data_IF_352070948949
#
_entry.id   IF_352070948949
#
_cell.length_a   1.000
_cell.length_b   1.000
_cell.length_c   1.000
_cell.angle_alpha   90.00
_cell.angle_beta   90.00
_cell.angle_gamma   90.00
#
_symmetry.space_group_name_H-M   'P 1'
#
loop_
_entity.id
_entity.type
_entity.pdbx_description
1 polymer ?
#
# COMPACT_ATOMS: atom_id res chain seq x y z
N UNK A 1 8.93 -24.64 -6.63
CA UNK A 1 7.64 -24.26 -7.75
C UNK A 1 7.26 -23.25 -7.26
N UNK A 2 7.52 -22.14 -8.55
CA UNK A 2 7.08 -20.93 -8.53
C UNK A 2 5.99 -20.11 -8.14
N UNK A 3 5.54 -19.66 -6.98
CA UNK A 3 4.38 -19.32 -6.30
C UNK A 3 3.79 -18.21 -7.04
N UNK A 4 2.53 -18.40 -7.58
CA UNK A 4 1.22 -17.72 -8.80
C UNK A 4 1.77 -16.49 -7.71
N UNK A 5 2.09 -15.29 -8.43
CA UNK A 5 1.59 -14.07 -8.39
C UNK A 5 0.43 -13.57 -8.53
N UNK A 6 -0.38 -11.76 -7.93
CA UNK A 6 -1.80 -11.63 -8.08
C UNK A 6 -1.38 -10.22 -9.26
N UNK A 7 -0.07 -10.18 -9.40
CA UNK A 7 0.81 -8.75 -9.89
C UNK A 7 0.96 -8.91 -11.13
N UNK A 8 1.75 -8.17 -11.97
CA UNK A 8 2.75 -7.88 -13.03
C UNK A 8 3.43 -7.14 -12.45
N UNK A 9 4.99 -7.18 -12.55
CA UNK A 9 5.96 -5.79 -12.47
C UNK A 9 6.14 -5.96 -13.81
N UNK A 10 6.03 -4.19 -14.05
CA UNK A 10 6.47 -3.71 -15.40
C UNK A 10 7.51 -2.88 -14.83
N UNK A 11 8.36 -2.81 -15.67
CA UNK A 11 9.71 -1.62 -15.68
C UNK A 11 10.19 -1.01 -16.90
N UNK A 12 9.24 -0.14 -16.52
CA UNK A 12 9.98 1.24 -17.19
C UNK A 12 11.06 1.95 -17.02
N UNK A 13 11.29 2.98 -17.84
CA UNK A 13 12.17 4.21 -17.59
C UNK A 13 11.55 5.23 -16.77
N UNK A 14 12.21 5.44 -15.23
CA UNK A 14 11.25 6.34 -14.80
C UNK A 14 12.28 8.04 -15.09
N UNK A 15 10.86 8.67 -14.82
CA UNK A 15 11.38 9.91 -14.64
C UNK A 15 12.21 10.62 -13.58
N UNK A 16 13.13 11.50 -13.68
CA UNK A 16 13.34 12.15 -12.74
C UNK A 16 13.32 12.29 -11.17
N UNK A 17 11.74 12.73 -11.18
CA UNK A 17 10.57 13.22 -10.00
C UNK A 17 10.54 11.85 -9.54
N UNK A 18 10.46 10.82 -10.16
CA UNK A 18 10.01 9.37 -9.71
C UNK A 18 11.12 8.61 -9.08
N UNK A 19 12.56 9.13 -9.73
CA UNK A 19 13.60 8.41 -9.23
C UNK A 19 13.96 9.25 -7.77
N UNK A 20 13.99 10.79 -7.74
CA UNK A 20 14.35 11.43 -6.72
C UNK A 20 13.34 10.71 -5.55
N UNK A 21 12.01 10.15 -5.53
CA UNK A 21 11.05 9.75 -4.46
C UNK A 21 11.82 8.39 -4.06
N UNK A 22 12.15 7.49 -4.84
CA UNK A 22 12.76 6.11 -4.40
C UNK A 22 14.61 6.45 -4.07
N UNK A 23 14.51 7.43 -4.10
CA UNK A 23 16.25 7.82 -3.45
C UNK A 23 16.75 8.77 -2.52
N UNK A 24 16.29 10.16 -3.09
CA UNK A 24 16.32 11.01 -1.91
C UNK A 24 15.40 10.63 -0.63
N UNK A 25 14.43 10.96 -1.22
CA UNK A 25 12.84 10.88 -0.17
C UNK A 25 12.32 9.85 0.08
N UNK A 26 13.04 8.35 0.16
CA UNK A 26 12.42 6.78 0.47
C UNK A 26 12.72 7.70 2.48
N UNK A 27 13.35 7.61 2.48
CA UNK A 27 13.46 7.12 4.33
C UNK A 27 12.61 8.03 4.78
N UNK A 28 12.07 9.08 4.37
CA UNK A 28 10.93 10.18 4.76
C UNK A 28 9.51 9.52 4.86
N UNK A 29 9.31 8.48 3.64
CA UNK A 29 7.87 7.76 3.63
C UNK A 29 7.80 6.48 3.53
N UNK A 30 9.37 5.81 3.34
CA UNK A 30 8.86 4.79 3.04
C UNK A 30 8.75 3.65 4.48
N UNK A 31 8.21 2.71 4.50
CA UNK A 31 8.02 1.67 5.73
C UNK A 31 8.76 0.31 5.09
N UNK A 32 9.97 0.17 6.12
CA UNK A 32 11.28 -1.35 6.11
C UNK A 32 10.74 -2.00 7.81
N UNK A 33 9.99 -2.83 6.95
CA UNK A 33 9.29 -3.78 8.18
C UNK A 33 10.38 -5.08 8.07
N UNK A 34 10.96 -4.82 9.96
CA UNK A 34 11.73 -5.52 10.46
C UNK A 34 11.00 -6.92 11.18
N UNK A 35 9.50 -6.54 11.55
CA UNK A 35 8.67 -7.17 12.08
C UNK A 35 7.04 -6.82 12.25
N UNK A 36 5.97 -7.29 12.89
CA UNK A 36 4.61 -6.38 13.47
C UNK A 36 5.08 -5.26 13.30
N UNK A 37 4.18 -4.31 12.54
CA UNK A 37 5.07 -2.76 12.77
C UNK A 37 3.88 -2.66 13.81
N UNK A 38 4.07 -1.28 14.32
CA UNK A 38 3.56 -0.35 14.93
C UNK A 38 3.18 1.03 14.36
N UNK A 39 2.33 1.11 14.19
CA UNK A 39 1.54 2.79 13.18
C UNK A 39 1.78 3.52 13.96
N UNK A 40 1.15 3.82 15.81
CA UNK A 40 1.41 4.91 16.40
C UNK A 40 3.23 4.93 16.47
N UNK A 41 3.89 4.58 16.71
CA UNK A 41 5.36 4.89 16.43
C UNK A 41 5.87 5.50 15.16
N UNK A 42 5.28 4.60 13.79
CA UNK A 42 5.34 5.57 12.82
C UNK A 42 4.95 6.43 12.40
N UNK A 43 3.56 7.04 12.54
CA UNK A 43 2.61 8.39 12.22
C UNK A 43 3.08 9.17 13.62
N UNK A 44 3.51 8.97 15.20
CA UNK A 44 3.82 9.72 16.35
C UNK A 44 2.12 10.13 16.25
N UNK A 45 1.34 9.15 15.97
CA UNK A 45 -0.06 9.76 16.56
C UNK A 45 -1.00 8.48 16.60
N UNK A 46 -2.28 8.47 17.25
CA UNK A 46 -3.10 7.11 17.37
C UNK A 46 -3.91 7.62 16.32
N UNK A 47 -3.91 8.02 15.28
CA UNK A 47 -5.26 8.21 13.82
C UNK A 47 -5.26 6.88 13.47
N UNK A 48 -6.70 6.47 12.94
CA UNK A 48 -6.99 5.92 12.03
C UNK A 48 -6.03 5.56 10.82
N UNK A 49 -5.98 4.37 10.40
CA UNK A 49 -5.04 3.91 9.54
C UNK A 49 -6.14 3.01 8.31
N UNK A 50 -5.58 3.90 7.05
CA UNK A 50 -5.98 3.25 5.81
C UNK A 50 -5.53 2.74 5.03
N UNK A 51 -5.29 1.38 4.97
CA UNK A 51 -4.79 0.79 3.69
C UNK A 51 -5.10 0.54 2.36
N UNK A 52 -4.27 1.01 1.46
CA UNK A 52 -4.64 0.89 0.14
C UNK A 52 -3.73 -0.18 -0.61
N UNK A 53 -4.25 -1.12 -1.16
CA UNK A 53 -2.95 -1.97 -2.02
C UNK A 53 -3.55 -1.88 -3.46
N UNK A 54 -2.16 -1.74 -4.02
CA UNK A 54 -2.20 -1.42 -5.75
C UNK A 54 -2.18 -0.19 -6.42
N UNK A 55 -1.99 1.32 -5.50
CA UNK A 55 -2.27 2.14 -5.36
C UNK A 55 -2.07 2.81 -6.42
N UNK A 56 -1.49 1.94 -7.86
CA UNK A 56 -0.60 2.29 -9.03
C UNK A 56 0.14 3.89 -9.19
N UNK A 57 -0.37 4.76 -9.41
CA UNK A 57 0.33 5.97 -9.58
C UNK A 57 -0.34 6.76 -8.36
N UNK A 58 -1.03 6.07 -7.50
CA UNK A 58 -1.16 6.96 -6.14
C UNK A 58 -1.93 8.70 -5.93
N UNK A 59 -2.53 8.91 -6.59
CA UNK A 59 -3.39 10.36 -7.10
C UNK A 59 -4.24 10.23 -6.18
N UNK A 60 -5.20 9.55 -6.29
CA UNK A 60 -6.19 9.13 -5.42
C UNK A 60 -5.78 8.84 -3.92
N UNK A 61 -4.50 8.36 -3.88
CA UNK A 61 -4.19 8.02 -2.06
C UNK A 61 -3.78 9.26 -1.81
N UNK A 62 -2.35 10.45 -2.15
CA UNK A 62 -2.18 11.71 -1.90
C UNK A 62 -3.69 12.60 -1.84
N UNK A 63 -4.82 12.50 -2.65
CA UNK A 63 -5.93 13.06 -2.38
C UNK A 63 -6.30 12.83 -1.17
N UNK A 64 -6.87 11.69 -0.87
CA UNK A 64 -7.51 11.07 0.53
C UNK A 64 -6.30 11.57 1.63
N UNK A 65 -5.51 11.42 1.37
CA UNK A 65 -4.45 11.99 2.68
C UNK A 65 -4.25 13.48 2.97
N UNK A 66 -4.44 14.13 2.11
CA UNK A 66 -4.59 15.43 2.03
C UNK A 66 -6.05 16.07 2.55
N UNK A 67 -6.97 15.63 2.26
CA UNK A 67 -8.11 15.98 2.40
C UNK A 67 -8.59 15.23 4.32
N UNK A 68 -7.55 14.84 4.50
CA UNK A 68 -8.36 13.55 5.67
C UNK A 68 -6.73 13.69 6.86
N UNK A 69 -6.67 14.79 7.07
CA UNK A 69 -5.26 15.40 8.10
C UNK A 69 -5.59 13.82 9.35
N UNK A 70 -6.56 13.87 10.12
CA UNK A 70 -6.72 12.81 10.99
C UNK A 70 -6.64 11.65 11.04
N UNK A 71 -6.54 10.83 9.56
CA UNK A 71 -6.40 9.77 9.10
C UNK A 71 -4.90 9.28 8.46
N UNK A 72 -4.22 8.05 8.98
CA UNK A 72 -2.88 7.74 8.66
C UNK A 72 -3.06 6.78 7.02
N UNK A 73 -2.73 7.30 6.16
CA UNK A 73 -2.41 6.67 4.88
C UNK A 73 -1.62 5.89 4.77
N UNK A 74 -1.39 3.97 4.21
CA UNK A 74 -0.01 3.51 3.89
C UNK A 74 -0.66 2.63 2.71
N UNK A 75 0.05 3.03 1.71
CA UNK A 75 -0.06 2.15 0.42
C UNK A 75 1.02 1.14 0.13
N UNK A 76 0.51 0.02 -0.49
CA UNK A 76 1.29 -0.91 -0.67
C UNK A 76 1.53 -1.05 -2.40
N UNK A 77 2.95 -1.14 -2.70
CA UNK A 77 2.87 -1.06 -4.30
C UNK A 77 4.24 -1.91 -4.25
N UNK A 78 3.80 -2.62 -5.89
CA UNK A 78 5.13 -3.22 -6.25
C UNK A 78 5.97 -2.43 -7.27
N UNK A 79 5.44 -1.52 -8.66
CA UNK A 79 5.62 -0.87 -9.34
C UNK A 79 6.22 0.51 -8.66
N UNK A 80 7.42 0.15 -9.37
CA UNK A 80 8.48 1.64 -8.39
C UNK A 80 8.04 2.99 -8.77
N UNK A 81 7.49 3.10 -10.35
CA UNK A 81 7.67 4.36 -11.32
C UNK A 81 6.37 4.93 -10.42
N UNK A 82 5.21 4.24 -10.10
CA UNK A 82 4.36 4.62 -9.18
C UNK A 82 4.35 5.32 -7.65
N UNK A 83 5.05 4.28 -6.96
CA UNK A 83 5.78 4.48 -5.86
C UNK A 83 6.51 6.03 -5.72
N UNK A 84 7.68 6.03 -6.61
CA UNK A 84 8.57 6.88 -6.66
C UNK A 84 7.23 8.49 -7.39
N UNK A 85 6.60 8.43 -7.94
CA UNK A 85 5.36 9.34 -8.29
C UNK A 85 4.44 9.92 -6.48
N UNK A 86 4.32 8.67 -5.88
CA UNK A 86 3.68 9.16 -5.24
C UNK A 86 4.02 9.70 -4.20
N UNK A 87 5.24 9.16 -3.30
CA UNK A 87 6.17 9.97 -2.68
C UNK A 87 6.59 11.32 -3.31
N UNK A 88 7.23 11.48 -4.50
CA UNK A 88 7.19 13.09 -4.56
C UNK A 88 6.25 13.91 -4.51
N UNK A 89 4.92 13.41 -4.55
CA UNK A 89 3.83 13.83 -5.07
C UNK A 89 3.72 13.96 -3.38
N UNK A 90 3.30 13.53 -2.39
CA UNK A 90 3.61 13.98 -0.77
C UNK A 90 3.64 14.45 -0.37
N UNK A 91 5.46 14.75 -0.59
CA UNK A 91 6.95 15.58 -0.47
C UNK A 91 6.00 16.88 -1.20
N UNK A 92 6.24 17.43 -2.07
CA UNK A 92 5.30 18.50 -2.81
C UNK A 92 4.88 19.21 -2.05
N UNK A 93 3.28 18.16 -1.20
CA UNK A 93 2.19 18.64 -0.64
C UNK A 93 2.21 18.65 0.89
N UNK A 94 4.21 18.11 1.39
CA UNK A 94 4.15 17.99 2.66
C UNK A 94 3.12 17.44 4.04
N UNK A 95 2.66 15.84 3.04
CA UNK A 95 2.10 14.99 3.93
C UNK A 95 2.86 14.34 4.83
N UNK A 96 2.71 14.18 6.40
CA UNK A 96 3.07 13.60 6.79
C UNK A 96 2.14 12.09 7.32
N UNK A 97 1.30 12.18 7.37
CA UNK A 97 0.08 10.77 7.49
C UNK A 97 -0.23 10.04 6.73
N UNK A 98 1.10 9.99 5.37
CA UNK A 98 1.28 9.20 4.50
C UNK A 98 2.40 8.42 4.25
N UNK A 99 2.50 7.16 4.19
CA UNK A 99 3.49 6.38 4.33
C UNK A 99 3.41 5.26 3.13
N UNK A 100 4.70 4.85 2.16
CA UNK A 100 4.29 3.48 1.42
C UNK A 100 5.26 2.22 1.80
N UNK A 101 4.66 1.21 1.18
CA UNK A 101 5.52 -0.17 1.00
C UNK A 101 5.61 -0.44 0.11
N UNK A 102 7.06 -0.98 -0.64
CA UNK A 102 7.28 -1.80 -1.87
C UNK A 102 7.17 -2.99 -1.62
N UNK A 103 6.46 -3.69 -2.22
CA UNK A 103 6.40 -5.37 -1.83
C UNK A 103 4.71 -5.80 -2.14
N UNK A 104 4.80 -7.18 -1.84
CA UNK A 104 3.54 -7.98 -1.90
C UNK A 104 2.68 -7.83 -0.89
N UNK A 105 1.33 -7.30 -1.52
CA UNK A 105 0.40 -7.38 -0.27
C UNK A 105 0.18 -7.95 0.75
N UNK A 106 0.02 -9.31 0.15
CA UNK A 106 -0.50 -10.74 0.93
C UNK A 106 0.90 -10.93 1.88
N UNK A 107 2.13 -10.91 1.72
CA UNK A 107 3.20 -11.12 2.36
C UNK A 107 3.31 -10.29 3.39
N UNK A 108 3.18 -8.63 2.88
CA UNK A 108 3.36 -7.84 3.88
C UNK A 108 1.92 -7.47 5.28
N UNK A 109 0.30 -7.83 4.78
CA UNK A 109 -0.53 -8.25 5.90
C UNK A 109 -0.53 -9.43 6.53
N UNK A 110 0.45 -10.60 6.15
CA UNK A 110 0.72 -11.64 6.82
C UNK A 110 2.03 -11.48 7.73
N UNK A 111 2.99 -11.07 7.60
CA UNK A 111 4.00 -10.89 8.32
C UNK A 111 4.21 -9.64 9.55
N UNK A 112 3.55 -8.70 8.55
CA UNK A 112 4.00 -7.10 9.72
C UNK A 112 2.69 -6.45 9.93
N UNK A 113 1.57 -6.69 9.30
CA UNK A 113 0.32 -6.14 9.79
C UNK A 113 -0.36 -6.97 11.05
N UNK A 114 -0.91 -6.04 12.70
CA UNK A 114 -1.20 -6.67 13.05
C UNK A 114 -2.22 -7.10 12.86
N UNK A 115 -3.07 -8.07 14.03
CA UNK A 115 -4.54 -8.36 13.66
C UNK A 115 -5.29 -7.10 14.23
N UNK A 116 -6.88 -6.94 13.74
CA UNK A 116 -7.71 -5.71 14.38
C UNK A 116 -6.74 -4.16 14.42
N UNK A 117 -6.13 -4.23 13.56
CA UNK A 117 -5.43 -2.56 13.51
C UNK A 117 -5.80 -1.62 12.45
N UNK A 118 -6.29 -2.32 11.23
CA UNK A 118 -6.63 -1.18 9.82
C UNK A 118 -8.15 -0.74 10.03
N UNK A 119 -8.49 0.90 10.16
CA UNK A 119 -9.89 1.47 10.18
C UNK A 119 -10.19 1.06 8.71
N UNK A 120 -9.69 0.83 7.64
CA UNK A 120 -10.38 0.92 6.31
C UNK A 120 -9.25 0.17 5.55
N UNK A 121 -9.65 -0.90 4.53
CA UNK A 121 -9.09 -1.41 3.16
C UNK A 121 -9.75 -0.87 2.23
N UNK A 122 -8.78 -0.59 1.46
CA UNK A 122 -9.13 0.29 -0.10
C UNK A 122 -8.45 -0.70 -1.22
N UNK A 123 -9.15 -0.96 -2.16
CA UNK A 123 -8.41 -2.14 -3.27
C UNK A 123 -9.18 -1.62 -4.84
N UNK A 124 -8.45 -0.71 -5.24
CA UNK A 124 -9.81 -0.12 -6.31
C UNK A 124 -8.39 -0.16 -7.49
N UNK A 125 -9.35 -1.40 -8.25
CA UNK A 125 -9.36 -1.84 -9.86
C UNK A 125 -7.77 -2.50 -9.95
N UNK A 126 -8.29 -3.85 -8.97
CA UNK A 126 -7.06 -4.88 -9.08
C UNK A 126 -7.39 -6.11 -10.31
N UNK A 127 -6.25 -6.25 -11.05
CA UNK A 127 -5.83 -6.91 -12.24
C UNK A 127 -6.97 -7.70 -12.37
N UNK A 128 -7.82 -7.73 -13.18
CA UNK A 128 -9.25 -8.55 -13.88
C UNK A 128 -8.75 -9.49 -14.37
N UNK A 129 -7.80 -10.45 -14.77
CA UNK A 129 -6.98 -11.43 -15.49
C UNK A 129 -8.45 -12.23 -15.96
N UNK A 130 -8.81 -11.56 -17.28
CA UNK A 130 -9.78 -11.74 -17.95
C UNK A 130 -10.20 -13.38 -18.91
N UNK A 131 -9.07 -13.93 -18.61
CA UNK A 131 -8.69 -15.47 -19.23
C UNK A 131 -9.36 -15.97 -18.43
N UNK A 132 -9.88 -17.35 -18.56
CA UNK A 132 -10.27 -18.38 -17.06
C UNK A 132 -8.83 -19.23 -16.45
N UNK A 133 -7.96 -19.56 -17.40
CA UNK A 133 -6.63 -19.96 -17.10
C UNK A 133 -6.07 -18.94 -15.73
N UNK A 134 -6.01 -17.54 -15.99
CA UNK A 134 -5.54 -17.06 -14.90
C UNK A 134 -6.53 -16.57 -14.03
N UNK A 135 -7.80 -17.23 -13.15
CA UNK A 135 -8.35 -17.14 -12.39
C UNK A 135 -7.97 -17.19 -10.62
N UNK A 136 -6.97 -17.80 -10.94
CA UNK A 136 -6.18 -17.98 -9.79
C UNK A 136 -5.04 -16.86 -9.34
N UNK A 137 -4.95 -15.98 -10.60
CA UNK A 137 -4.08 -14.60 -10.46
C UNK A 137 -5.12 -13.57 -9.44
N UNK A 138 -5.90 -13.30 -9.73
CA UNK A 138 -7.33 -12.63 -9.17
C UNK A 138 -6.59 -12.44 -7.52
N UNK A 139 -6.64 -11.23 -7.31
CA UNK A 139 -6.17 -10.89 -5.61
C UNK A 139 -7.60 -11.04 -4.58
N UNK A 140 -8.86 -11.17 -5.06
CA UNK A 140 -9.86 -11.35 -4.43
C UNK A 140 -10.44 -12.81 -4.68
N UNK A 141 -10.03 -13.24 -3.80
CA UNK A 141 -9.81 -15.20 -3.14
C UNK A 141 -9.85 -14.88 -1.54
N UNK A 142 -10.55 -16.16 -1.54
CA UNK A 142 -11.64 -16.75 -0.12
C UNK A 142 -10.28 -16.17 1.04
N UNK A 143 -9.27 -16.84 0.75
CA UNK A 143 -8.07 -16.48 1.48
C UNK A 143 -7.43 -15.19 1.78
N UNK A 144 -7.68 -14.69 1.20
CA UNK A 144 -7.36 -13.12 0.84
C UNK A 144 -7.81 -12.01 1.49
N UNK A 145 -9.59 -12.76 1.42
CA UNK A 145 -11.20 -12.18 2.44
C UNK A 145 -10.27 -12.41 3.49
N UNK A 146 -10.58 -13.74 3.96
CA UNK A 146 -10.12 -14.47 5.23
C UNK A 146 -9.00 -13.33 5.79
N UNK A 147 -7.53 -13.14 4.88
CA UNK A 147 -6.49 -12.54 5.79
C UNK A 147 -6.94 -11.13 6.59
N UNK A 148 -7.48 -10.29 5.27
CA UNK A 148 -8.41 -9.02 5.25
C UNK A 148 -8.66 -8.84 6.39
N UNK A 149 -9.56 -9.59 6.76
CA UNK A 149 -11.06 -9.63 7.59
C UNK A 149 -10.22 -10.30 9.17
N UNK A 150 -9.13 -10.31 9.13
CA UNK A 150 -8.67 -10.35 10.34
C UNK A 150 -7.60 -9.02 10.84
N UNK A 151 -7.13 -8.40 9.87
CA UNK A 151 -6.07 -7.46 10.18
C UNK A 151 -7.32 -6.16 10.40
N UNK A 152 -8.70 -6.18 10.06
CA UNK A 152 -9.89 -4.86 10.23
C UNK A 152 -10.01 -5.04 11.47
N UNK A 153 -10.41 -3.66 11.80
CA UNK A 153 -10.97 -3.35 13.15
C UNK A 153 -12.68 -3.87 13.40
N UNK A 154 -12.84 -4.06 14.02
CA UNK A 154 -14.37 -4.67 14.29
C UNK A 154 -15.44 -3.40 13.72
N UNK A 155 -16.02 -3.46 12.64
CA UNK A 155 -17.08 -2.82 11.98
C UNK A 155 -16.57 -1.66 11.08
N UNK A 156 -15.52 -2.05 10.87
CA UNK A 156 -14.93 -1.27 10.03
C UNK A 156 -14.89 -1.92 8.38
N UNK A 157 -14.41 -1.30 7.63
CA UNK A 157 -15.03 -1.46 5.65
C UNK A 157 -13.61 -1.55 4.99
#
# INVERSE_FOLDING_TARGET
>A
MRKIQSFVKRSGRLTASQEKGLTELWDDYAIEAQGVLDFTKIFGNNNDVVLEIGFGNGDTLVAMAQENLELNYVGIEVYEAGIGRLINSAHIKQLNNLKVIRGDAVEFLSANIADNSLARFQLFFPDPWHKKKHHKRRIVQQDFLNLLAKKLKIGSV
#
